data_IF_876560965645
#
_entry.id   IF_876560965645
#
_cell.length_a   1.000
_cell.length_b   1.000
_cell.length_c   1.000
_cell.angle_alpha   90.00
_cell.angle_beta   90.00
_cell.angle_gamma   90.00
#
_symmetry.space_group_name_H-M   'P 1'
#
loop_
_entity.id
_entity.type
_entity.pdbx_description
1 polymer ?
#
# COMPACT_ATOMS: atom_id res chain seq x y z
N UNK A 1 -55.11 -67.72 -32.58
CA UNK A 1 -56.66 -67.35 -32.32
C UNK A 1 -56.17 -65.86 -33.09
N UNK A 2 -56.35 -65.55 -34.52
CA UNK A 2 -57.73 -64.50 -34.42
C UNK A 2 -57.13 -63.21 -33.58
N UNK A 3 -56.80 -61.94 -33.83
CA UNK A 3 -57.51 -61.55 -35.28
C UNK A 3 -57.58 -60.17 -34.99
N UNK A 4 -56.62 -59.05 -35.75
CA UNK A 4 -56.59 -57.65 -37.07
C UNK A 4 -57.99 -56.77 -35.91
N UNK A 5 -57.31 -55.72 -35.27
CA UNK A 5 -57.66 -54.53 -36.75
C UNK A 5 -57.44 -53.46 -35.92
N UNK A 6 -56.58 -52.36 -36.26
CA UNK A 6 -57.19 -51.33 -37.34
C UNK A 6 -56.68 -49.78 -36.31
N UNK A 7 -55.92 -49.05 -37.70
CA UNK A 7 -55.74 -47.75 -37.57
C UNK A 7 -54.86 -46.67 -37.05
N UNK A 8 -53.90 -45.74 -37.05
CA UNK A 8 -53.60 -45.57 -37.99
C UNK A 8 -51.83 -44.87 -37.77
N UNK A 9 -50.50 -44.69 -37.93
CA UNK A 9 -49.79 -43.73 -38.94
C UNK A 9 -49.95 -42.61 -38.25
N UNK A 10 -48.49 -42.04 -37.50
CA UNK A 10 -47.87 -40.54 -37.90
C UNK A 10 -47.98 -39.58 -37.31
N UNK A 11 -46.87 -39.10 -36.69
CA UNK A 11 -46.55 -37.54 -36.58
C UNK A 11 -47.10 -36.62 -35.45
N UNK A 12 -45.68 -36.04 -35.11
CA UNK A 12 -45.47 -34.53 -34.88
C UNK A 12 -46.32 -33.91 -33.58
N UNK A 13 -45.84 -34.07 -32.02
CA UNK A 13 -45.09 -32.78 -31.77
C UNK A 13 -45.93 -31.85 -31.04
N UNK A 14 -45.40 -31.28 -29.98
CA UNK A 14 -45.56 -29.98 -28.84
C UNK A 14 -46.99 -30.74 -27.94
N UNK A 15 -46.20 -30.68 -26.53
CA UNK A 15 -46.40 -29.73 -25.42
C UNK A 15 -46.28 -30.33 -24.30
N UNK A 16 -44.97 -30.09 -24.25
CA UNK A 16 -44.83 -29.68 -22.85
C UNK A 16 -44.56 -28.49 -22.21
N UNK A 17 -45.26 -28.14 -21.40
CA UNK A 17 -45.73 -26.57 -20.28
C UNK A 17 -44.76 -26.84 -19.53
N UNK A 18 -43.66 -25.48 -20.32
CA UNK A 18 -43.35 -24.73 -19.33
C UNK A 18 -42.95 -24.87 -17.82
N UNK A 19 -42.03 -24.55 -17.06
CA UNK A 19 -41.33 -24.11 -15.90
C UNK A 19 -40.14 -23.63 -15.92
N UNK A 20 -40.71 -22.19 -16.32
CA UNK A 20 -39.11 -21.33 -16.52
C UNK A 20 -38.77 -21.16 -15.02
N UNK A 21 -37.56 -21.03 -14.57
CA UNK A 21 -36.53 -20.15 -14.09
C UNK A 21 -35.71 -19.89 -14.53
N UNK A 22 -35.51 -18.94 -15.23
CA UNK A 22 -34.32 -18.28 -15.92
C UNK A 22 -33.29 -17.55 -15.24
N UNK A 23 -32.53 -17.92 -14.58
CA UNK A 23 -30.88 -17.16 -13.94
C UNK A 23 -29.50 -17.52 -15.31
N UNK A 24 -29.37 -17.26 -16.23
CA UNK A 24 -27.93 -15.96 -15.66
C UNK A 24 -26.94 -17.61 -16.61
N UNK A 25 -26.55 -17.39 -17.89
CA UNK A 25 -25.40 -18.01 -18.20
C UNK A 25 -24.62 -16.88 -17.26
N UNK A 26 -23.37 -17.74 -16.48
CA UNK A 26 -21.90 -17.24 -16.04
C UNK A 26 -21.41 -17.89 -17.41
N UNK A 27 -21.35 -16.76 -18.21
CA UNK A 27 -20.14 -16.83 -19.08
C UNK A 27 -18.81 -16.89 -18.49
N UNK A 28 -18.63 -17.32 -17.59
CA UNK A 28 -17.08 -17.57 -16.97
C UNK A 28 -16.20 -17.54 -18.24
N UNK A 29 -15.77 -15.99 -18.97
CA UNK A 29 -15.18 -16.01 -20.09
C UNK A 29 -13.40 -16.30 -19.62
N UNK A 30 -13.12 -17.77 -19.63
CA UNK A 30 -11.65 -17.56 -19.44
C UNK A 30 -11.02 -16.70 -20.05
N UNK A 31 -9.90 -16.01 -19.34
CA UNK A 31 -9.34 -15.18 -19.71
C UNK A 31 -7.78 -16.02 -20.39
N UNK A 32 -7.87 -15.91 -21.70
CA UNK A 32 -6.72 -16.46 -22.38
C UNK A 32 -6.01 -17.04 -21.86
N UNK A 33 -5.14 -18.16 -21.08
CA UNK A 33 -3.78 -18.23 -21.04
C UNK A 33 -3.25 -17.78 -22.04
N UNK A 34 -2.08 -16.83 -22.01
CA UNK A 34 -0.80 -16.95 -23.12
C UNK A 34 -1.29 -15.48 -23.25
N UNK A 35 -1.78 -14.27 -23.06
CA UNK A 35 -1.36 -13.04 -23.63
C UNK A 35 -0.59 -12.35 -22.81
N UNK A 36 0.89 -12.45 -23.67
CA UNK A 36 1.75 -11.97 -22.15
C UNK A 36 1.73 -10.46 -22.20
N UNK A 37 2.14 -10.34 -21.33
CA UNK A 37 1.93 -8.82 -20.77
C UNK A 37 2.35 -7.95 -21.27
N UNK A 38 1.92 -6.95 -21.87
CA UNK A 38 2.58 -5.87 -22.67
C UNK A 38 3.56 -4.90 -21.91
N UNK A 39 3.72 -5.20 -21.27
CA UNK A 39 5.03 -4.61 -20.09
C UNK A 39 6.35 -4.46 -20.76
N UNK A 40 7.21 -3.71 -20.79
CA UNK A 40 8.35 -3.51 -21.51
C UNK A 40 9.62 -3.40 -20.13
N UNK A 41 10.31 -4.24 -19.53
CA UNK A 41 11.40 -4.46 -18.75
C UNK A 41 12.43 -5.30 -19.27
N UNK A 42 13.39 -4.18 -19.81
CA UNK A 42 14.49 -4.82 -20.20
C UNK A 42 15.72 -4.35 -18.84
N UNK A 43 15.93 -5.47 -18.20
CA UNK A 43 16.90 -5.03 -17.09
C UNK A 43 18.18 -4.46 -16.96
N UNK A 44 18.93 -4.45 -18.22
CA UNK A 44 20.01 -3.82 -18.92
C UNK A 44 19.60 -2.68 -19.23
N UNK A 45 18.45 -1.83 -19.57
CA UNK A 45 17.86 -0.40 -20.06
C UNK A 45 17.40 0.05 -18.85
N UNK A 46 16.53 -0.19 -17.74
CA UNK A 46 15.95 0.38 -16.67
C UNK A 46 17.08 1.35 -16.16
N UNK A 47 16.54 1.99 -15.07
CA UNK A 47 15.03 3.10 -15.53
C UNK A 47 15.01 3.52 -16.52
N UNK A 48 14.19 3.61 -17.08
CA UNK A 48 13.49 4.49 -18.94
C UNK A 48 13.41 5.83 -17.91
N UNK A 49 14.20 6.81 -19.33
CA UNK A 49 13.36 8.25 -18.91
C UNK A 49 11.91 8.46 -18.51
N UNK A 50 11.26 7.75 -19.58
CA UNK A 50 10.04 7.93 -19.32
C UNK A 50 9.06 6.72 -19.16
N UNK A 51 8.21 7.21 -17.97
CA UNK A 51 7.37 6.41 -17.48
C UNK A 51 6.56 5.60 -18.63
N UNK A 52 5.88 6.25 -19.14
CA UNK A 52 5.07 5.61 -20.56
C UNK A 52 6.05 4.58 -21.13
N UNK A 53 7.24 4.31 -21.37
CA UNK A 53 8.18 3.35 -21.77
C UNK A 53 7.91 2.19 -21.73
N UNK A 54 7.71 1.48 -19.59
CA UNK A 54 7.34 0.47 -19.45
C UNK A 54 6.13 0.30 -19.83
N UNK A 55 5.29 0.56 -20.45
CA UNK A 55 4.20 0.28 -21.00
C UNK A 55 3.17 -0.54 -19.76
N UNK A 56 3.08 0.25 -18.31
CA UNK A 56 2.32 -0.41 -16.94
C UNK A 56 1.02 -0.10 -17.47
N UNK A 57 0.35 0.55 -18.08
CA UNK A 57 -1.24 1.84 -17.99
C UNK A 57 -1.82 1.52 -19.70
N UNK A 58 -2.68 1.24 -19.85
CA UNK A 58 -3.68 1.61 -21.07
C UNK A 58 -3.71 2.92 -21.48
N UNK A 59 -3.45 3.24 -22.52
CA UNK A 59 -4.25 4.35 -23.32
C UNK A 59 -3.43 5.13 -22.64
N UNK A 60 -4.32 6.50 -22.27
CA UNK A 60 -3.70 7.83 -21.06
C UNK A 60 -3.36 7.70 -19.72
N UNK A 61 -2.30 7.20 -19.83
CA UNK A 61 -1.24 6.72 -18.60
C UNK A 61 -1.67 7.34 -17.26
N UNK A 62 -1.88 8.87 -17.05
CA UNK A 62 -2.76 9.26 -16.13
C UNK A 62 -4.12 8.71 -15.51
N UNK A 63 -4.51 7.95 -16.18
CA UNK A 63 -5.87 6.95 -15.77
C UNK A 63 -6.05 5.85 -14.85
N UNK A 64 -4.02 5.65 -15.55
CA UNK A 64 -3.61 4.75 -14.23
C UNK A 64 -4.83 3.17 -14.23
N UNK A 65 -4.89 2.97 -15.73
CA UNK A 65 -5.93 1.76 -16.04
C UNK A 65 -4.71 0.75 -16.43
N UNK A 66 -4.59 -0.59 -15.75
CA UNK A 66 -3.57 -1.47 -15.58
C UNK A 66 -3.79 -2.31 -16.90
N UNK A 67 -2.54 -2.33 -17.42
CA UNK A 67 -2.32 -3.45 -18.55
C UNK A 67 -2.73 -4.70 -18.37
N UNK A 68 -2.64 -5.92 -18.56
CA UNK A 68 -2.94 -7.63 -18.52
C UNK A 68 -1.21 -7.93 -17.89
N UNK A 69 -1.49 -8.53 -16.59
CA UNK A 69 -0.69 -8.71 -15.85
C UNK A 69 0.16 -7.62 -14.56
N UNK A 70 0.33 -6.36 -15.06
CA UNK A 70 0.15 -5.50 -14.47
C UNK A 70 -0.99 -5.27 -12.63
N UNK A 71 -1.33 -6.27 -11.80
CA UNK A 71 -2.44 -5.66 -10.41
C UNK A 71 -2.23 -4.56 -9.67
N UNK A 72 -3.03 -4.29 -9.60
CA UNK A 72 -3.69 -3.10 -8.22
C UNK A 72 -4.10 -4.06 -7.10
N UNK A 73 -3.08 -3.13 -6.19
CA UNK A 73 -3.23 -3.77 -4.84
C UNK A 73 -3.46 -2.53 -3.74
N UNK A 74 -3.85 -2.23 -2.38
CA UNK A 74 -3.57 -1.48 -1.71
C UNK A 74 -2.94 -2.34 -0.23
N UNK A 75 -3.47 -1.76 0.56
CA UNK A 75 -2.89 -1.87 2.31
C UNK A 75 -3.91 -1.60 3.18
N UNK A 76 -3.68 -2.89 4.77
CA UNK A 76 -4.52 -2.25 5.39
C UNK A 76 -4.86 -0.68 6.05
N UNK A 77 -3.65 -0.60 6.08
CA UNK A 77 -3.21 1.06 6.73
C UNK A 77 -2.07 1.91 5.67
N UNK A 78 -2.22 3.26 5.14
CA UNK A 78 -1.70 4.11 4.11
C UNK A 78 -0.49 4.78 5.06
N UNK A 79 0.37 5.09 4.69
CA UNK A 79 1.65 5.60 5.30
C UNK A 79 1.10 7.08 4.80
N UNK A 80 1.10 7.67 5.61
CA UNK A 80 1.04 9.77 5.30
C UNK A 80 1.73 10.18 4.66
N UNK A 81 1.42 10.65 3.89
CA UNK A 81 2.49 11.77 3.39
C UNK A 81 1.92 12.99 2.30
N UNK A 82 1.40 13.73 3.30
CA UNK A 82 1.04 15.04 3.41
C UNK A 82 -0.62 15.07 2.62
N UNK A 83 -1.61 14.21 3.23
CA UNK A 83 -2.62 13.94 2.67
C UNK A 83 -2.70 12.94 1.26
N UNK A 84 -1.60 13.35 0.60
CA UNK A 84 -1.58 12.54 -1.22
C UNK A 84 -2.05 11.00 -0.98
N UNK A 85 -2.91 10.81 -1.66
CA UNK A 85 -3.32 9.91 -1.84
C UNK A 85 -2.67 8.78 -2.89
N UNK A 86 -2.63 7.58 -2.30
CA UNK A 86 -1.82 6.22 -3.10
C UNK A 86 -2.32 5.12 -3.95
N UNK A 87 -2.14 4.99 -5.31
CA UNK A 87 -2.21 3.90 -6.21
C UNK A 87 -1.26 3.13 -5.89
N UNK A 88 -1.50 1.99 -5.82
CA UNK A 88 0.22 0.97 -6.06
C UNK A 88 -0.14 -0.36 -6.86
N UNK A 89 0.34 -0.70 -7.64
CA UNK A 89 0.39 -2.17 -8.80
C UNK A 89 1.64 -2.77 -8.17
N UNK A 90 1.70 -4.45 -8.79
CA UNK A 90 2.85 -4.95 -8.40
C UNK A 90 3.10 -5.64 -10.16
N UNK A 91 4.05 -5.76 -10.64
CA UNK A 91 4.23 -6.59 -11.98
C UNK A 91 5.33 -7.49 -11.58
N UNK A 92 4.92 -8.94 -12.29
CA UNK A 92 6.38 -9.89 -11.94
C UNK A 92 6.62 -10.57 -13.44
N UNK A 93 7.61 -10.59 -13.78
CA UNK A 93 8.08 -11.31 -15.02
C UNK A 93 7.08 -12.36 -15.46
N UNK A 94 6.42 -13.51 -16.29
CA UNK A 94 5.93 -14.40 -16.82
C UNK A 94 6.70 -15.94 -16.22
N UNK A 95 5.65 -16.48 -15.40
CA UNK A 95 6.62 -17.72 -14.81
C UNK A 95 7.12 -18.03 -13.69
N UNK A 96 7.46 -16.16 -12.81
CA UNK A 96 8.07 -15.93 -11.64
C UNK A 96 7.17 -15.56 -10.65
N UNK A 97 7.40 -16.03 -9.20
CA UNK A 97 6.69 -15.82 -8.23
C UNK A 97 7.44 -14.84 -6.78
N UNK A 98 6.81 -14.34 -6.21
CA UNK A 98 7.32 -14.19 -4.87
C UNK A 98 6.94 -15.09 -3.74
N UNK A 99 7.88 -15.22 -2.89
CA UNK A 99 7.58 -16.32 -1.68
C UNK A 99 7.55 -15.64 -0.45
N UNK A 100 6.16 -16.37 0.65
CA UNK A 100 6.28 -15.87 1.97
C UNK A 100 7.17 -16.01 2.83
N UNK A 101 7.71 -14.99 3.69
CA UNK A 101 8.72 -15.31 4.37
C UNK A 101 7.89 -15.45 5.87
N UNK A 102 7.79 -14.49 6.32
CA UNK A 102 6.56 -14.46 7.82
C UNK A 102 6.04 -13.18 7.54
N UNK A 103 4.50 -13.23 8.24
CA UNK A 103 3.42 -12.39 8.17
C UNK A 103 4.06 -10.65 8.32
N UNK A 104 5.18 -10.46 9.06
CA UNK A 104 5.81 -9.49 8.84
C UNK A 104 7.01 -8.89 7.97
N UNK A 105 7.50 -9.80 7.53
CA UNK A 105 8.86 -9.07 6.56
C UNK A 105 7.35 -8.86 5.15
N UNK A 106 8.42 -8.28 4.18
CA UNK A 106 8.54 -8.28 2.81
C UNK A 106 9.00 -9.72 1.87
N UNK A 107 7.40 -9.82 1.15
CA UNK A 107 7.29 -11.09 0.08
C UNK A 107 8.61 -11.36 -0.37
N UNK A 108 9.04 -12.11 -0.41
CA UNK A 108 10.54 -11.92 -1.03
C UNK A 108 10.12 -12.49 -2.97
N UNK A 109 10.92 -11.62 -3.63
CA UNK A 109 9.68 -10.86 -4.70
C UNK A 109 11.39 -11.57 -6.00
N UNK A 110 10.95 -11.87 -6.69
CA UNK A 110 11.80 -12.56 -8.14
C UNK A 110 12.51 -11.43 -8.43
N UNK A 111 13.74 -11.38 -9.10
CA UNK A 111 14.20 -10.91 -10.02
C UNK A 111 13.15 -10.08 -11.33
N UNK A 112 13.57 -8.64 -11.41
CA UNK A 112 12.24 -8.51 -12.66
C UNK A 112 11.09 -7.77 -12.29
N UNK A 113 10.86 -8.30 -11.16
CA UNK A 113 9.47 -7.55 -10.21
C UNK A 113 9.64 -5.95 -10.07
N UNK A 114 8.71 -5.45 -10.71
CA UNK A 114 8.01 -3.81 -10.40
C UNK A 114 7.12 -3.34 -9.44
N UNK A 115 7.49 -2.90 -8.37
CA UNK A 115 6.18 -2.06 -7.33
C UNK A 115 6.18 -0.88 -7.87
N UNK A 116 4.75 -0.59 -8.11
CA UNK A 116 4.46 0.47 -8.82
C UNK A 116 3.57 1.36 -7.52
N UNK A 117 4.18 2.63 -7.20
CA UNK A 117 2.93 3.68 -6.10
C UNK A 117 3.11 4.99 -6.88
N UNK A 118 2.61 5.48 -6.76
CA UNK A 118 1.74 6.82 -7.82
C UNK A 118 1.00 7.77 -6.69
N UNK A 119 1.40 9.04 -6.04
CA UNK A 119 1.15 9.65 -5.15
C UNK A 119 0.16 11.13 -6.17
N UNK A 120 -1.15 10.97 -5.26
CA UNK A 120 -1.93 12.29 -5.84
C UNK A 120 -2.67 12.71 -5.02
N UNK A 121 -3.45 13.44 -5.64
CA UNK A 121 -4.75 14.17 -4.82
C UNK A 121 -6.23 14.66 -6.37
N UNK A 122 -7.02 13.97 -5.39
CA UNK A 122 -8.49 14.47 -5.76
C UNK A 122 -8.75 15.24 -5.36
N UNK A 123 -9.59 16.56 -5.99
CA UNK A 123 -10.48 17.41 -6.11
C UNK A 123 -9.76 18.23 -6.20
N UNK A 124 -8.60 18.44 -6.91
CA UNK A 124 -7.36 19.48 -7.30
C UNK A 124 -8.39 21.33 -7.83
N UNK A 125 -7.48 21.92 -7.15
CA UNK A 125 -7.93 23.01 -7.13
C UNK A 125 -7.25 23.87 -8.10
N UNK A 126 -7.52 24.37 -9.29
CA UNK A 126 -8.87 24.51 -9.72
C UNK A 126 -10.18 23.92 -10.56
N UNK A 127 -9.66 22.70 -11.04
CA UNK A 127 -10.14 21.77 -12.13
C UNK A 127 -11.52 20.87 -11.18
N UNK A 128 -11.42 20.69 -10.27
CA UNK A 128 -11.66 19.51 -9.43
C UNK A 128 -11.31 18.04 -9.69
N UNK A 129 -10.09 18.14 -10.44
CA UNK A 129 -10.12 16.88 -11.51
C UNK A 129 -8.55 16.52 -10.42
N UNK A 130 -8.35 14.76 -10.52
CA UNK A 130 -7.15 14.23 -9.92
C UNK A 130 -5.95 14.99 -10.43
N UNK A 131 -5.27 15.56 -9.12
CA UNK A 131 -3.41 15.62 -9.94
C UNK A 131 -2.32 14.87 -8.99
N UNK A 132 -1.99 14.45 -10.13
CA UNK A 132 -0.80 13.16 -10.18
C UNK A 132 0.37 13.96 -10.07
N UNK A 133 1.06 14.15 -8.62
CA UNK A 133 2.47 14.04 -8.27
C UNK A 133 3.42 13.80 -8.91
N UNK A 134 3.49 12.28 -8.25
CA UNK A 134 4.96 11.56 -8.52
C UNK A 134 4.31 10.27 -9.00
N UNK A 135 5.55 9.60 -9.44
CA UNK A 135 5.29 7.69 -9.53
C UNK A 135 6.56 7.17 -9.26
N UNK A 136 6.53 6.42 -8.00
CA UNK A 136 7.83 5.83 -8.01
C UNK A 136 7.75 4.13 -8.07
N UNK A 137 9.05 3.52 -8.68
CA UNK A 137 9.19 2.62 -8.85
C UNK A 137 9.94 1.92 -8.27
N UNK A 138 10.35 0.45 -7.60
CA UNK A 138 11.07 -0.03 -7.13
C UNK A 138 11.01 -1.22 -7.56
N UNK A 139 12.07 -1.74 -8.52
CA UNK A 139 12.70 -2.00 -9.34
C UNK A 139 13.75 -3.49 -8.92
N UNK A 140 13.41 -4.81 -8.85
CA UNK A 140 14.18 -6.10 -8.53
C UNK A 140 15.05 -6.87 -9.26
N UNK A 141 16.12 -5.57 -9.38
CA UNK A 141 17.21 -6.47 -10.36
C UNK A 141 18.20 -7.68 -9.43
N UNK A 142 19.14 -8.35 -10.44
CA UNK A 142 19.98 -9.12 -9.49
C UNK A 142 20.59 -9.12 -8.19
N UNK A 143 21.07 -7.64 -8.32
CA UNK A 143 22.13 -7.17 -7.24
C UNK A 143 21.14 -6.77 -6.27
N UNK A 144 19.98 -6.27 -6.30
CA UNK A 144 19.27 -5.79 -5.28
C UNK A 144 18.36 -4.96 -6.34
N UNK A 145 17.29 -4.46 -5.14
CA UNK A 145 16.56 -3.17 -5.56
C UNK A 145 16.63 -2.15 -6.06
N UNK A 146 17.02 -1.32 -6.85
CA UNK A 146 16.68 0.61 -7.69
C UNK A 146 15.53 0.92 -7.49
N UNK A 147 15.63 2.30 -7.35
CA UNK A 147 14.48 3.39 -7.18
C UNK A 147 14.49 4.27 -8.43
N UNK A 148 13.69 4.24 -8.90
CA UNK A 148 12.86 5.21 -9.80
C UNK A 148 11.94 6.21 -10.04
N UNK A 149 12.22 7.71 -9.54
CA UNK A 149 11.26 8.17 -9.09
C UNK A 149 11.06 9.51 -10.62
N UNK A 150 9.73 9.45 -10.70
CA UNK A 150 9.18 9.70 -12.19
C UNK A 150 7.78 10.99 -11.64
N UNK A 151 8.59 12.14 -12.66
CA UNK A 151 7.31 13.74 -11.83
C UNK A 151 6.72 13.83 -12.90
N UNK A 152 5.64 13.81 -12.98
CA UNK A 152 4.22 14.29 -13.80
C UNK A 152 4.52 15.36 -14.24
N UNK A 153 4.58 15.80 -15.91
CA UNK A 153 4.13 17.17 -16.34
C UNK A 153 2.81 17.63 -16.19
N UNK A 154 2.91 18.81 -16.28
CA UNK A 154 1.74 19.90 -15.65
C UNK A 154 0.76 19.67 -16.34
N UNK A 155 0.38 18.88 -18.14
CA UNK A 155 -0.29 18.58 -19.04
C UNK A 155 -0.86 17.03 -18.86
N UNK A 156 -0.34 16.17 -17.38
CA UNK A 156 -1.04 15.17 -17.11
C UNK A 156 -0.79 14.18 -18.21
N UNK A 157 0.21 14.21 -19.02
CA UNK A 157 0.59 13.29 -20.20
C UNK A 157 1.37 12.35 -20.56
N UNK A 158 2.33 12.85 -19.07
CA UNK A 158 3.72 11.56 -18.86
C UNK A 158 4.64 12.20 -17.69
N UNK A 159 5.18 11.40 -17.56
CA UNK A 159 6.23 11.64 -15.71
C UNK A 159 7.54 10.67 -16.43
N UNK A 160 8.47 11.75 -16.03
CA UNK A 160 10.41 12.08 -16.13
C UNK A 160 10.66 11.53 -15.40
N UNK A 161 11.92 10.63 -15.18
CA UNK A 161 12.69 10.31 -14.43
C UNK A 161 13.39 11.24 -13.52
N UNK A 162 13.69 11.33 -12.81
CA UNK A 162 14.61 12.20 -11.86
C UNK A 162 15.31 11.73 -10.41
N UNK A 163 16.09 12.23 -10.49
CA UNK A 163 17.20 11.64 -9.33
C UNK A 163 17.02 13.14 -8.25
N UNK A 164 17.01 14.42 -8.69
CA UNK A 164 16.55 15.33 -7.68
C UNK A 164 15.30 15.57 -6.66
N UNK A 165 16.28 15.92 -6.20
CA UNK A 165 14.23 16.37 -4.91
C UNK A 165 13.85 17.70 -5.52
N UNK A 166 12.64 17.30 -5.59
CA UNK A 166 11.98 19.00 -6.32
C UNK A 166 10.80 19.00 -4.98
N UNK A 167 9.45 19.58 -5.60
CA UNK A 167 8.78 20.29 -4.66
C UNK A 167 7.84 20.71 -5.91
N UNK A 168 6.23 20.23 -5.56
CA UNK A 168 4.92 21.17 -6.54
C UNK A 168 3.83 21.55 -5.01
N UNK A 169 3.86 22.89 -4.95
CA UNK A 169 2.61 23.07 -4.60
C UNK A 169 1.33 23.09 -4.85
N UNK A 170 0.43 22.11 -4.20
CA UNK A 170 -0.55 21.59 -4.36
C UNK A 170 -1.94 22.23 -3.69
N UNK A 171 -3.23 22.16 -4.46
CA UNK A 171 -4.43 23.34 -3.84
C UNK A 171 -5.25 22.09 -3.61
N UNK A 172 -5.87 21.80 -3.23
CA UNK A 172 -7.18 20.55 -3.13
C UNK A 172 -8.21 20.91 -2.51
N UNK A 173 -9.01 20.57 -2.35
CA UNK A 173 -10.85 20.71 -1.48
C UNK A 173 -10.85 19.16 -0.26
N UNK A 174 -10.87 19.70 0.91
CA UNK A 174 -11.01 18.45 1.53
C UNK A 174 -11.92 18.46 2.33
N UNK A 175 -13.21 18.30 1.85
CA UNK A 175 -14.97 18.66 2.04
C UNK A 175 -15.03 20.38 1.54
N UNK A 176 -15.55 21.03 2.64
CA UNK A 176 -15.75 21.96 2.27
C UNK A 176 -14.46 23.14 2.06
N UNK A 177 -13.10 22.78 2.66
CA UNK A 177 -11.87 23.21 2.79
C UNK A 177 -11.01 23.00 1.92
N UNK A 178 -10.53 24.43 1.30
CA UNK A 178 -9.27 24.42 0.45
C UNK A 178 -8.08 24.52 1.30
N UNK A 179 -7.41 23.38 1.11
CA UNK A 179 -5.88 22.56 1.74
C UNK A 179 -4.93 23.30 0.54
N UNK A 180 -3.33 23.53 1.12
CA UNK A 180 -2.53 23.77 0.39
C UNK A 180 -1.53 23.26 0.66
N UNK A 181 -0.49 22.46 0.29
CA UNK A 181 0.79 22.28 0.77
C UNK A 181 1.77 22.10 -0.43
N UNK A 182 3.03 22.44 0.01
CA UNK A 182 4.29 22.60 -0.81
C UNK A 182 5.12 20.91 -0.91
N UNK A 183 4.04 20.02 -1.59
CA UNK A 183 4.33 18.81 -1.48
C UNK A 183 6.28 18.29 -2.01
N UNK A 184 6.85 17.78 -1.28
CA UNK A 184 8.05 17.43 -1.14
C UNK A 184 8.47 15.80 -2.30
N UNK A 185 8.88 16.17 -3.19
CA UNK A 185 9.53 15.09 -4.02
C UNK A 185 10.72 14.71 -3.49
N UNK A 186 11.10 13.37 -2.65
CA UNK A 186 12.65 13.03 -2.46
C UNK A 186 13.36 12.63 -3.33
N UNK A 187 14.82 13.18 -3.19
CA UNK A 187 15.88 12.82 -3.82
C UNK A 187 15.98 11.15 -3.59
N UNK A 188 16.64 10.33 -4.43
CA UNK A 188 17.10 9.13 -4.40
C UNK A 188 17.79 8.76 -2.77
N UNK A 189 18.43 9.86 -2.66
CA UNK A 189 19.28 9.97 -1.10
C UNK A 189 18.54 9.97 -0.61
N UNK A 190 17.47 10.76 -0.29
CA UNK A 190 16.24 10.35 0.83
C UNK A 190 15.31 9.46 0.51
N UNK A 191 15.43 8.75 -0.29
CA UNK A 191 14.32 7.84 -0.25
C UNK A 191 15.15 6.15 0.46
N UNK A 192 16.74 6.57 -0.28
CA UNK A 192 17.24 5.24 0.45
C UNK A 192 17.33 5.58 2.27
N UNK A 193 16.88 6.09 3.25
CA UNK A 193 17.29 7.03 4.35
C UNK A 193 15.45 5.98 4.93
N UNK A 194 14.72 5.72 4.10
CA UNK A 194 13.54 5.19 4.45
C UNK A 194 14.10 3.69 4.45
N UNK A 195 14.23 3.32 3.12
CA UNK A 195 14.03 2.13 1.88
C UNK A 195 15.18 1.13 2.39
N UNK A 196 16.46 1.34 3.24
CA UNK A 196 17.30 0.42 4.18
C UNK A 196 17.14 0.25 5.08
N UNK A 197 17.00 -1.61 4.73
CA UNK A 197 17.53 -2.21 6.00
C UNK A 197 18.69 -3.02 5.87
N UNK A 198 19.26 -3.50 6.76
CA UNK A 198 20.64 -4.00 6.99
C UNK A 198 21.91 -3.45 5.80
N UNK A 199 21.82 -2.38 5.71
CA UNK A 199 22.33 -1.87 4.42
C UNK A 199 21.97 -2.23 3.23
N UNK A 200 21.06 -2.63 2.88
CA UNK A 200 20.50 -3.42 1.62
C UNK A 200 18.88 -2.55 1.71
N UNK A 201 18.59 -2.04 0.22
CA UNK A 201 17.55 -1.46 -0.21
C UNK A 201 16.23 -2.47 -0.39
N UNK A 202 15.05 -2.28 0.45
CA UNK A 202 13.68 -2.99 0.66
C UNK A 202 12.99 -2.38 0.16
N UNK A 203 11.70 -2.53 -0.22
CA UNK A 203 10.48 -2.21 -0.24
C UNK A 203 10.06 -2.09 0.83
N UNK A 204 8.81 -1.17 1.34
CA UNK A 204 7.75 -0.53 2.38
C UNK A 204 6.90 -1.13 1.74
N UNK A 205 5.93 -1.81 2.82
CA UNK A 205 4.57 -1.99 2.72
C UNK A 205 3.97 -3.67 2.41
N UNK A 206 4.76 -4.07 1.36
CA UNK A 206 3.71 -5.49 0.59
C UNK A 206 4.51 -6.92 1.47
N UNK A 207 4.31 -6.40 2.90
CA UNK A 207 3.95 -7.24 3.75
C UNK A 207 3.02 -7.98 3.92
N UNK A 208 2.91 -9.69 3.88
CA UNK A 208 1.35 -10.59 4.19
C UNK A 208 0.69 -9.57 5.42
N UNK A 209 1.13 -9.60 6.27
CA UNK A 209 0.23 -8.95 7.13
C UNK A 209 -0.35 -7.18 6.74
N UNK A 210 -0.10 -6.49 6.27
CA UNK A 210 -0.75 -5.22 5.07
C UNK A 210 -1.58 -5.55 4.08
N UNK A 211 -1.09 -7.16 3.49
CA UNK A 211 -2.20 -7.18 1.79
C UNK A 211 -3.00 -7.87 2.23
N UNK A 212 -3.37 -8.79 3.83
CA UNK A 212 -4.23 -9.90 4.02
C UNK A 212 -5.85 -8.94 4.29
N UNK A 213 -6.63 -8.40 3.55
CA UNK A 213 -7.82 -7.98 2.64
C UNK A 213 -8.02 -8.07 1.84
N UNK A 214 -9.43 -8.04 1.97
CA UNK A 214 -10.68 -7.93 0.48
C UNK A 214 -10.21 -6.48 -0.28
N UNK A 215 -10.13 -6.99 -1.58
CA UNK A 215 -9.88 -5.76 -2.82
C UNK A 215 -10.85 -5.98 -3.78
N UNK A 216 -11.45 -4.93 -4.05
CA UNK A 216 -12.81 -5.27 -5.62
C UNK A 216 -11.77 -4.74 -6.60
N UNK A 217 -11.33 -5.95 -7.37
CA UNK A 217 -11.18 -6.21 -8.99
C UNK A 217 -11.94 -5.96 -9.93
N UNK A 218 -11.59 -5.38 -11.09
CA UNK A 218 -12.57 -5.32 -11.87
C UNK A 218 -13.75 -6.45 -12.12
N UNK A 219 -13.24 -7.47 -11.91
CA UNK A 219 -13.87 -8.85 -12.23
C UNK A 219 -14.60 -9.44 -10.92
N UNK A 220 -14.06 -9.08 -9.91
CA UNK A 220 -14.01 -9.59 -8.34
C UNK A 220 -13.84 -8.77 -6.87
N UNK A 221 -14.72 -9.31 -6.16
CA UNK A 221 -14.11 -8.63 -4.59
C UNK A 221 -12.67 -10.48 -4.21
N UNK A 222 -12.08 -10.34 -4.11
CA UNK A 222 -11.01 -11.30 -3.19
C UNK A 222 -10.04 -10.82 -2.45
N UNK A 223 -9.53 -11.77 -1.63
CA UNK A 223 -8.75 -11.58 -0.77
C UNK A 223 -6.99 -11.45 -2.01
N UNK A 224 -6.42 -9.90 -1.57
CA UNK A 224 -5.25 -10.05 -2.37
C UNK A 224 -4.13 -11.22 -2.42
N UNK A 225 -4.21 -11.85 -1.05
CA UNK A 225 -2.59 -12.54 -1.32
C UNK A 225 -3.25 -14.11 -2.59
N UNK A 226 -4.46 -14.06 -1.77
CA UNK A 226 -5.27 -14.94 -3.12
C UNK A 226 -5.28 -14.72 -4.13
N UNK A 227 -5.60 -13.68 -4.70
CA UNK A 227 -5.78 -13.31 -6.21
C UNK A 227 -3.80 -13.20 -6.44
N UNK A 228 -3.17 -12.83 -5.97
CA UNK A 228 -2.32 -13.28 -6.06
C UNK A 228 -1.69 -14.56 -6.17
N UNK A 229 -1.82 -16.15 -5.53
CA UNK A 229 -2.05 -16.80 -6.00
C UNK A 229 -2.63 -17.50 -7.17
N UNK A 230 -3.71 -17.13 -7.42
CA UNK A 230 -4.50 -17.69 -8.52
C UNK A 230 -3.82 -16.86 -9.75
N UNK A 231 -3.08 -15.94 -10.14
CA UNK A 231 -2.52 -15.08 -10.78
C UNK A 231 -1.22 -15.59 -11.28
N UNK A 232 -0.86 -16.63 -10.46
CA UNK A 232 0.52 -17.26 -10.40
C UNK A 232 1.99 -16.00 -9.59
N UNK A 233 1.55 -15.21 -9.33
CA UNK A 233 2.58 -14.01 -8.30
C UNK A 233 2.93 -14.51 -7.17
N UNK A 234 2.11 -14.88 -6.34
CA UNK A 234 2.57 -15.71 -5.38
C UNK A 234 2.70 -16.95 -5.07
N UNK A 235 3.34 -17.79 -4.28
CA UNK A 235 3.44 -19.45 -3.87
C UNK A 235 2.40 -19.51 -3.14
N UNK A 236 2.28 -19.66 -2.00
CA UNK A 236 1.64 -19.56 -0.73
C UNK A 236 1.56 -18.93 0.23
N UNK A 237 0.72 -19.10 1.18
CA UNK A 237 0.71 -18.20 2.48
C UNK A 237 0.31 -19.10 3.63
N UNK A 238 0.03 -18.96 4.85
CA UNK A 238 -0.62 -19.79 5.69
C UNK A 238 -1.72 -19.08 5.69
N UNK A 239 -2.88 -20.36 5.82
CA UNK A 239 -4.22 -20.12 6.55
C UNK A 239 -4.68 -19.03 7.03
N UNK A 240 -3.52 -18.75 8.17
CA UNK A 240 -3.90 -17.76 8.88
C UNK A 240 -2.51 -17.02 9.43
N UNK A 241 -2.87 -15.37 9.00
CA UNK A 241 -2.08 -14.62 9.47
C UNK A 241 -2.17 -13.15 9.95
N UNK A 242 -1.44 -13.44 10.80
CA UNK A 242 -1.65 -11.85 12.00
C UNK A 242 -1.15 -10.69 10.92
N UNK A 243 -2.33 -9.80 10.77
CA UNK A 243 -2.27 -8.86 10.04
C UNK A 243 -2.69 -7.72 10.22
N UNK A 244 -2.09 -6.34 10.24
CA UNK A 244 -2.41 -5.38 10.62
C UNK A 244 -3.57 -4.82 10.43
N UNK A 245 -4.71 -3.56 10.98
CA UNK A 245 -6.18 -3.35 10.64
C UNK A 245 -5.50 -2.21 9.84
N UNK A 246 -7.13 -2.07 9.28
CA UNK A 246 -7.33 -0.18 8.79
C UNK A 246 -7.75 0.65 10.13
N UNK A 247 -6.15 1.48 10.42
CA UNK A 247 -6.45 2.65 11.42
C UNK A 247 -7.92 3.12 11.56
N UNK A 248 -8.37 3.45 10.77
CA UNK A 248 -9.66 4.32 10.88
C UNK A 248 -10.85 3.43 10.97
N UNK A 249 -10.79 2.29 11.06
CA UNK A 249 -12.05 1.03 10.62
C UNK A 249 -12.19 1.45 12.83
N UNK A 250 -13.01 2.24 13.19
CA UNK A 250 -13.49 2.22 14.61
C UNK A 250 -14.09 1.20 15.18
N UNK A 251 -14.58 0.47 14.29
CA UNK A 251 -14.99 -1.05 14.72
C UNK A 251 -14.25 -2.09 15.64
N UNK A 252 -12.71 -1.52 14.98
CA UNK A 252 -12.04 -2.33 15.59
C UNK A 252 -11.14 -1.95 17.45
N UNK A 253 -9.95 -2.61 17.79
CA UNK A 253 -10.09 -1.71 19.04
C UNK A 253 -8.93 -0.79 18.82
N UNK A 254 -8.90 0.28 19.64
CA UNK A 254 -8.02 1.24 19.42
C UNK A 254 -6.49 0.87 19.41
N UNK A 255 -6.21 -0.14 20.66
CA UNK A 255 -4.67 -0.78 20.73
C UNK A 255 -4.36 -1.13 19.31
N UNK A 256 -5.51 -2.06 18.08
CA UNK A 256 -4.71 -2.63 16.99
C UNK A 256 -4.58 -1.35 15.86
N UNK A 257 -5.55 -0.52 16.02
CA UNK A 257 -5.54 0.53 15.04
C UNK A 257 -3.81 1.28 15.40
N UNK A 258 -4.09 1.50 16.66
CA UNK A 258 -2.43 2.49 17.31
C UNK A 258 -1.44 2.29 16.46
N UNK A 259 -1.09 0.54 16.96
CA UNK A 259 0.16 -0.76 15.99
C UNK A 259 0.28 -0.51 14.97
N UNK A 260 -1.31 -0.56 13.82
CA UNK A 260 -0.85 -0.73 12.70
C UNK A 260 -1.09 1.04 12.15
N UNK A 261 -0.84 1.98 12.64
CA UNK A 261 -0.51 3.23 12.45
C UNK A 261 0.78 3.62 12.16
N UNK A 262 1.33 2.67 13.40
CA UNK A 262 2.69 2.71 14.01
C UNK A 262 3.36 1.83 13.29
N UNK A 263 2.99 0.80 12.59
CA UNK A 263 3.82 -0.33 12.16
C UNK A 263 4.09 0.65 9.97
N UNK A 264 2.81 0.93 9.57
CA UNK A 264 3.12 1.19 8.48
C UNK A 264 3.51 2.86 8.24
N UNK A 265 3.58 3.79 9.30
CA UNK A 265 3.96 4.82 9.69
C UNK A 265 5.67 5.33 10.17
N UNK A 266 6.22 4.26 11.40
CA UNK A 266 7.42 4.50 11.61
C UNK A 266 8.50 3.06 11.97
N UNK A 267 7.49 1.45 11.40
CA UNK A 267 8.50 0.51 11.88
C UNK A 267 9.73 0.39 10.81
N UNK A 268 9.94 0.70 9.67
CA UNK A 268 10.42 0.59 8.37
C UNK A 268 11.65 1.17 9.10
N UNK A 269 11.71 2.96 9.72
CA UNK A 269 12.83 3.05 10.58
C UNK A 269 13.49 3.08 11.73
N UNK A 270 12.40 2.43 12.68
CA UNK A 270 12.68 2.20 13.82
C UNK A 270 12.33 0.44 14.05
N UNK A 271 13.07 -0.37 13.83
CA UNK A 271 13.11 -2.17 13.89
C UNK A 271 14.73 -2.17 13.66
N UNK A 272 14.69 -3.28 14.09
CA UNK A 272 16.44 -3.81 14.18
C UNK A 272 16.96 -3.40 12.84
N UNK A 273 18.00 -3.02 12.36
CA UNK A 273 18.29 -2.88 11.56
C UNK A 273 17.94 -1.90 10.20
N UNK A 274 17.05 -1.12 10.85
CA UNK A 274 16.74 0.25 10.15
C UNK A 274 17.32 1.50 11.01
N UNK A 275 17.10 2.67 10.09
CA UNK A 275 18.14 4.05 10.45
C UNK A 275 17.54 4.37 11.62
N UNK A 276 16.12 4.09 12.62
CA UNK A 276 16.24 4.76 13.69
C UNK A 276 16.72 3.69 14.40
N UNK A 277 17.26 2.38 14.32
CA UNK A 277 17.52 1.24 15.19
C UNK A 277 18.23 1.40 16.56
N UNK A 278 19.18 2.86 16.93
CA UNK A 278 19.52 3.26 18.18
C UNK A 278 18.59 3.57 19.05
N UNK A 279 17.41 4.19 18.55
CA UNK A 279 16.80 4.60 19.63
C UNK A 279 15.91 3.59 20.26
N UNK A 280 15.52 3.15 21.00
CA UNK A 280 14.78 1.97 22.05
C UNK A 280 13.35 1.39 21.85
N UNK A 281 13.32 1.38 20.45
CA UNK A 281 11.82 1.01 20.01
C UNK A 281 11.99 0.00 18.80
N UNK A 282 11.13 -0.93 19.09
CA UNK A 282 10.79 -1.45 17.77
C UNK A 282 9.20 -1.70 17.53
N UNK A 283 8.85 -0.78 16.21
CA UNK A 283 7.43 -0.82 15.79
C UNK A 283 6.79 -1.81 14.72
N UNK A 284 7.74 -2.49 14.45
CA UNK A 284 7.05 -4.10 13.55
C UNK A 284 5.67 -4.16 14.41
N UNK A 285 4.79 -4.32 13.82
CA UNK A 285 3.67 -5.01 14.21
C UNK A 285 3.69 -6.04 15.28
N UNK A 286 4.45 -7.28 14.82
CA UNK A 286 4.82 -8.50 15.46
C UNK A 286 5.36 -8.28 16.64
N UNK A 287 6.18 -7.08 16.86
CA UNK A 287 7.31 -6.26 18.03
C UNK A 287 6.50 -5.96 19.18
N UNK A 288 5.00 -5.55 18.45
CA UNK A 288 4.71 -4.01 19.72
C UNK A 288 3.57 -4.58 20.38
N UNK A 289 3.66 -6.17 20.62
CA UNK A 289 3.14 -6.63 21.75
C UNK A 289 3.92 -6.72 22.81
N UNK A 290 5.30 -6.11 22.78
CA UNK A 290 5.98 -5.54 23.77
C UNK A 290 5.89 -4.34 24.28
N UNK A 291 5.37 -4.07 25.98
CA UNK A 291 5.15 -2.69 25.73
C UNK A 291 6.76 -1.73 26.09
N UNK A 292 7.79 -2.63 26.27
CA UNK A 292 9.25 -1.66 25.74
C UNK A 292 9.87 -1.49 24.80
N UNK A 293 9.18 -2.40 23.68
CA UNK A 293 9.33 -2.07 21.97
C UNK A 293 8.47 -1.07 21.61
N UNK A 294 7.25 -0.49 22.12
CA UNK A 294 6.78 0.50 21.93
C UNK A 294 7.58 2.12 22.35
N UNK A 295 8.17 1.95 23.81
CA UNK A 295 8.60 3.13 24.09
C UNK A 295 7.82 3.67 25.32
N UNK A 296 7.02 1.90 25.48
CA UNK A 296 6.42 2.98 27.13
C UNK A 296 6.86 2.69 28.34
N UNK A 297 6.80 3.79 28.65
CA UNK A 297 8.00 4.46 30.02
C UNK A 297 9.60 3.73 30.39
N UNK A 298 9.58 4.02 28.63
CA UNK A 298 11.07 4.24 28.10
C UNK A 298 11.65 5.22 28.29
N UNK A 299 12.83 5.76 28.23
CA UNK A 299 13.41 7.20 28.51
C UNK A 299 13.92 7.00 27.30
N UNK A 300 14.36 8.18 26.30
CA UNK A 300 14.87 8.42 25.24
C UNK A 300 16.08 7.94 25.38
N UNK A 301 16.85 7.78 24.36
CA UNK A 301 18.25 8.40 24.20
C UNK A 301 18.95 9.18 23.22
N UNK A 302 17.57 9.60 22.52
CA UNK A 302 18.19 10.96 21.69
C UNK A 302 17.83 12.46 22.36
N UNK A 303 17.96 13.23 21.76
CA UNK A 303 17.48 14.62 21.96
C UNK A 303 16.13 14.79 22.17
N UNK A 304 15.86 15.72 23.34
CA UNK A 304 14.84 15.94 24.11
C UNK A 304 14.63 17.14 24.22
N UNK A 305 13.67 18.37 23.85
CA UNK A 305 14.17 19.48 23.53
C UNK A 305 13.05 20.31 24.41
N UNK A 306 12.15 19.10 25.18
CA UNK A 306 11.13 19.40 26.51
C UNK A 306 11.36 19.02 27.49
N UNK A 307 10.93 18.72 28.52
CA UNK A 307 10.71 17.90 29.71
C UNK A 307 9.95 16.69 29.68
N UNK A 308 9.84 16.05 28.69
CA UNK A 308 9.56 14.66 28.45
C UNK A 308 10.38 13.34 28.94
N UNK A 309 10.39 13.32 29.76
CA UNK A 309 10.67 11.99 30.38
C UNK A 309 10.81 10.53 29.64
N UNK A 310 9.92 10.32 28.96
CA UNK A 310 9.19 9.17 28.58
C UNK A 310 8.89 9.03 26.91
N UNK A 311 9.22 8.11 26.19
CA UNK A 311 9.18 8.05 24.63
C UNK A 311 7.43 7.80 24.62
N UNK A 312 6.78 7.14 25.37
CA UNK A 312 5.74 7.35 25.60
C UNK A 312 5.10 7.32 27.24
N UNK A 313 4.82 8.44 27.41
CA UNK A 313 4.26 8.27 29.22
C UNK A 313 2.83 8.04 28.92
N UNK A 314 2.30 6.64 29.82
CA UNK A 314 1.27 6.33 29.58
C UNK A 314 0.57 7.01 30.56
N UNK A 315 -1.07 7.23 30.25
CA UNK A 315 -2.21 7.87 30.97
C UNK A 315 -2.02 9.45 30.65
N UNK A 316 -0.22 9.69 30.21
CA UNK A 316 0.13 11.17 29.93
C UNK A 316 0.54 11.34 28.33
N UNK A 317 -0.23 11.15 27.03
CA UNK A 317 0.37 11.61 26.02
C UNK A 317 0.85 13.35 25.64
N UNK A 318 0.59 14.24 26.43
CA UNK A 318 0.89 15.24 26.42
C UNK A 318 2.76 15.34 27.18
N UNK A 319 2.48 14.45 28.13
CA UNK A 319 4.66 14.32 28.55
C UNK A 319 5.45 13.49 27.90
N UNK A 320 4.30 12.44 26.35
CA UNK A 320 5.11 11.94 25.69
C UNK A 320 5.59 12.38 24.79
N UNK A 321 7.38 12.10 24.51
CA UNK A 321 7.64 12.80 23.27
C UNK A 321 7.51 12.03 22.02
N UNK A 322 6.72 10.87 21.48
CA UNK A 322 6.34 10.68 20.62
C UNK A 322 5.29 11.36 20.06
N UNK A 323 4.33 12.11 20.55
CA UNK A 323 3.68 12.81 20.78
C UNK A 323 3.82 14.35 20.08
N UNK A 324 5.34 14.57 20.72
CA UNK A 324 5.40 16.15 20.39
C UNK A 324 6.08 16.12 19.27
N UNK A 325 6.89 14.72 18.81
CA UNK A 325 7.59 14.83 17.63
C UNK A 325 6.42 14.30 16.39
N UNK A 326 5.68 13.81 16.44
CA UNK A 326 4.51 13.57 15.69
C UNK A 326 3.80 14.64 15.11
N UNK A 327 3.75 16.50 16.25
CA UNK A 327 2.82 16.70 16.37
C UNK A 327 3.09 18.11 15.71
N UNK A 328 4.61 18.33 15.68
CA UNK A 328 5.47 19.72 15.10
C UNK A 328 5.80 19.51 14.00
N UNK A 329 6.13 20.82 12.89
CA UNK A 329 6.64 20.78 11.56
C UNK A 329 7.76 21.17 11.55
N UNK A 330 8.58 21.35 12.51
CA UNK A 330 9.76 21.80 12.99
C UNK A 330 10.51 21.07 12.33
N UNK A 331 11.54 21.13 11.52
CA UNK A 331 12.42 20.22 10.60
C UNK A 331 13.47 19.32 11.90
N UNK A 332 13.84 20.21 13.17
CA UNK A 332 14.85 19.48 13.54
C UNK A 332 14.10 18.88 14.69
N UNK A 333 12.70 18.63 14.63
CA UNK A 333 11.73 18.13 15.77
C UNK A 333 11.00 17.27 15.14
N UNK A 334 10.58 17.47 14.38
CA UNK A 334 9.29 16.76 13.63
C UNK A 334 9.50 14.84 13.13
N UNK A 335 9.16 14.09 13.45
CA UNK A 335 8.81 12.61 13.04
C UNK A 335 7.35 12.63 11.88
N UNK A 336 7.86 11.48 10.59
CA UNK A 336 9.31 11.43 10.77
C UNK A 336 9.69 12.89 9.97
N UNK A 337 11.17 12.47 10.07
CA UNK A 337 12.26 13.78 9.22
C UNK A 337 11.51 13.78 7.41
N UNK A 338 11.19 12.82 7.22
CA UNK A 338 10.88 13.04 5.46
C UNK A 338 9.75 12.52 5.13
N UNK A 339 8.83 13.04 3.73
CA UNK A 339 7.97 12.62 3.47
C UNK A 339 6.55 13.70 4.26
N UNK A 340 6.80 14.45 4.50
CA UNK A 340 5.64 15.71 5.45
C UNK A 340 6.15 16.64 5.35
N UNK A 341 5.14 17.60 5.11
CA UNK A 341 5.11 19.15 5.79
C UNK A 341 4.33 19.47 6.29
N UNK A 342 3.21 18.27 6.72
CA UNK A 342 2.07 18.99 7.35
C UNK A 342 1.76 17.92 8.22
N UNK A 343 1.08 18.16 9.60
CA UNK A 343 0.80 16.59 10.64
C UNK A 343 -0.67 16.56 10.14
N UNK A 344 -0.31 15.34 10.54
CA UNK A 344 -1.63 14.46 10.71
C UNK A 344 -2.47 14.21 11.60
N UNK A 345 -3.51 15.56 12.02
CA UNK A 345 -4.40 15.30 12.51
C UNK A 345 -5.13 14.03 13.22
N UNK A 346 -5.40 13.34 12.31
CA UNK A 346 -6.53 12.12 12.79
C UNK A 346 -5.26 11.26 13.23
N UNK A 347 -4.16 10.71 13.01
CA UNK A 347 -3.26 10.16 13.21
C UNK A 347 -2.74 10.31 14.82
N UNK A 348 -2.61 12.00 14.99
CA UNK A 348 -1.91 12.10 16.21
C UNK A 348 -3.43 12.01 17.33
N UNK A 349 -4.28 12.43 16.96
CA UNK A 349 -5.80 12.16 17.73
C UNK A 349 -5.84 10.64 18.12
N UNK A 350 -5.42 9.39 17.54
CA UNK A 350 -5.03 8.27 17.49
C UNK A 350 -4.54 8.01 18.20
N UNK A 351 -3.36 8.16 18.36
CA UNK A 351 -2.15 8.10 19.24
C UNK A 351 -2.26 8.58 20.74
N UNK A 352 -2.57 9.76 20.77
CA UNK A 352 -3.17 10.70 21.83
C UNK A 352 -3.88 9.71 22.70
N UNK A 353 -5.25 9.76 21.98
CA UNK A 353 -6.52 8.62 22.64
C UNK A 353 -5.86 7.33 23.07
N UNK A 354 -4.67 6.84 22.43
CA UNK A 354 -4.26 5.32 22.62
C UNK A 354 -3.12 5.06 24.13
N UNK A 355 -2.87 6.15 24.24
CA UNK A 355 -2.07 6.61 25.27
C UNK A 355 -2.77 7.24 26.75
N UNK A 356 -3.39 7.67 26.34
CA UNK A 356 -4.22 8.20 27.52
C UNK A 356 -5.52 7.48 28.16
N UNK A 357 -5.46 6.35 27.19
CA UNK A 357 -6.24 5.23 27.87
C UNK A 357 -5.44 3.89 28.24
N UNK A 358 -4.04 4.08 28.59
CA UNK A 358 -3.32 3.06 28.95
C UNK A 358 -4.14 2.58 29.99
N UNK A 359 -3.94 1.11 30.73
CA UNK A 359 -4.04 1.09 31.84
C UNK A 359 -3.50 1.16 33.38
N UNK A 360 -1.78 1.95 32.80
CA UNK A 360 -1.25 2.39 33.28
C UNK A 360 0.01 3.74 33.74
N UNK A 361 0.03 4.58 34.52
CA UNK A 361 0.95 5.43 34.08
C UNK A 361 2.36 4.60 34.29
N UNK A 362 3.38 5.46 33.85
CA UNK A 362 4.94 5.74 33.98
C UNK A 362 5.01 6.07 35.43
N UNK A 363 6.56 5.10 35.92
CA UNK A 363 7.08 5.23 37.40
C UNK A 363 7.25 6.56 37.85
#
# INVERSE_FOLDING_TARGET
MKQNLLTLILCVVFYSLFSCGDNGNDDYIQIPAGLASPVIMNLDSIPYTKLSHYNFFEGDIKNQQPVQGVLPYDLNSSLFTDYALKKRFVWMPEGTKATYVTDGEVLDFPTGTALIKTFYYDNAYPSGTTDIVETRIMIKKADGWIFANYVWNAEMTEAVLTTNSGSKTIKWYQGDYLRTVNYKIPSQAQCASCHTLNNTFVPIGPKPQNLNKNYTYTDSVNNQLYKWMAIGYLNAVPPNIASTADWTDVSLSLDVRARSYLDINCAHCHTTGGSCSYTPMNLAFNKTNIRSNLGICIEPQDFVSGDEQYIIAGQDAEASLMLSKIRTTDPNEMMPLIGRSLIHREGIALIQEWIDTMDAACP
#
